data_IF_733753056168
#
_entry.id   IF_733753056168
#
_cell.length_a   1.000
_cell.length_b   1.000
_cell.length_c   1.000
_cell.angle_alpha   90.00
_cell.angle_beta   90.00
_cell.angle_gamma   90.00
#
_symmetry.space_group_name_H-M   'P 1'
#
loop_
_entity.id
_entity.type
_entity.pdbx_description
1 polymer ?
#
# COMPACT_ATOMS: atom_id res chain seq x y z
N UNK A 1 -18.82 34.59 49.84
CA UNK A 1 -19.19 33.02 49.88
C UNK A 1 -18.86 32.11 48.99
N UNK A 2 -17.82 31.04 49.58
CA UNK A 2 -17.58 30.23 48.56
C UNK A 2 -18.32 29.12 48.58
N UNK A 3 -18.97 28.49 47.81
CA UNK A 3 -19.16 27.29 47.55
C UNK A 3 -17.91 26.13 47.09
N UNK A 4 -17.51 25.73 47.92
CA UNK A 4 -16.85 24.18 47.69
C UNK A 4 -17.65 23.05 47.30
N UNK A 5 -17.70 22.99 46.08
CA UNK A 5 -17.97 21.51 45.45
C UNK A 5 -16.91 20.51 45.36
N UNK A 6 -17.22 19.36 46.62
CA UNK A 6 -16.46 17.94 46.65
C UNK A 6 -16.97 16.86 45.72
N UNK A 7 -16.14 16.75 44.73
CA UNK A 7 -16.36 15.45 43.69
C UNK A 7 -15.59 14.27 44.56
N UNK A 8 -16.44 13.52 45.10
CA UNK A 8 -16.01 12.14 45.44
C UNK A 8 -16.27 10.97 44.39
N UNK A 9 -15.58 11.25 43.84
CA UNK A 9 -16.60 9.83 42.80
C UNK A 9 -15.26 8.30 42.95
N UNK A 10 -15.31 7.69 43.92
CA UNK A 10 -14.28 6.41 43.84
C UNK A 10 -14.84 5.43 42.78
N UNK A 11 -14.38 5.13 42.03
CA UNK A 11 -15.13 4.40 40.71
C UNK A 11 -14.31 3.15 41.22
N UNK A 12 -15.04 1.98 41.95
CA UNK A 12 -15.45 0.90 41.81
C UNK A 12 -14.90 0.09 41.02
N UNK A 13 -14.23 -0.77 40.53
CA UNK A 13 -14.00 -1.49 38.92
C UNK A 13 -13.61 -3.06 39.67
N UNK A 14 -13.82 -3.16 41.15
CA UNK A 14 -13.92 -4.74 41.61
C UNK A 14 -15.54 -5.46 41.10
N UNK A 15 -16.56 -4.33 41.55
CA UNK A 15 -17.60 -5.22 41.30
C UNK A 15 -18.07 -5.34 40.25
N UNK A 16 -17.94 -4.94 38.90
CA UNK A 16 -17.79 -5.55 37.10
C UNK A 16 -17.09 -6.68 36.86
N UNK A 17 -16.61 -7.01 37.93
CA UNK A 17 -15.65 -8.78 37.35
C UNK A 17 -16.25 -9.66 37.43
N UNK A 18 -17.35 -10.23 38.46
CA UNK A 18 -17.60 -11.21 38.79
C UNK A 18 -19.31 -11.70 37.97
N UNK A 19 -19.84 -10.54 37.53
CA UNK A 19 -20.94 -10.18 36.67
C UNK A 19 -20.76 -11.23 35.08
N UNK A 20 -19.68 -11.39 34.80
CA UNK A 20 -19.13 -12.32 33.54
C UNK A 20 -18.85 -13.55 33.52
N UNK A 21 -19.41 -14.13 34.75
CA UNK A 21 -18.90 -15.74 35.10
C UNK A 21 -19.97 -16.58 35.06
N UNK A 22 -21.00 -15.89 34.71
CA UNK A 22 -22.46 -17.06 34.52
C UNK A 22 -23.01 -16.78 33.27
N UNK A 23 -22.74 -17.25 32.09
CA UNK A 23 -23.89 -16.98 30.84
C UNK A 23 -22.59 -17.65 29.81
N UNK A 24 -22.29 -19.34 29.94
CA UNK A 24 -21.97 -19.38 28.19
C UNK A 24 -23.08 -19.03 27.16
N UNK A 25 -22.61 -18.05 26.86
CA UNK A 25 -23.44 -17.92 25.20
C UNK A 25 -22.68 -18.41 23.89
N UNK A 26 -23.73 -19.52 23.76
CA UNK A 26 -23.40 -20.64 22.74
C UNK A 26 -22.52 -19.66 21.50
N UNK A 27 -21.85 -19.32 20.78
CA UNK A 27 -21.16 -19.10 19.68
C UNK A 27 -20.53 -17.67 19.65
N UNK A 28 -19.87 -17.52 20.30
CA UNK A 28 -18.46 -16.17 19.75
C UNK A 28 -17.56 -16.76 19.11
N UNK A 29 -17.65 -16.62 18.16
CA UNK A 29 -16.36 -17.40 17.13
C UNK A 29 -15.55 -16.04 17.51
N UNK A 30 -14.20 -16.65 18.22
CA UNK A 30 -13.03 -16.33 17.98
C UNK A 30 -13.21 -15.55 16.75
N UNK A 31 -13.16 -14.03 16.95
CA UNK A 31 -12.77 -13.03 15.52
C UNK A 31 -11.37 -12.96 15.52
N UNK A 32 -11.28 -14.40 15.02
CA UNK A 32 -9.51 -14.49 14.43
C UNK A 32 -8.96 -13.39 12.96
N UNK A 33 -8.13 -12.39 13.68
CA UNK A 33 -7.37 -11.79 12.62
C UNK A 33 -7.69 -12.77 11.24
N UNK A 34 -8.51 -11.91 9.63
CA UNK A 34 -8.16 -12.76 8.67
C UNK A 34 -6.49 -12.56 8.24
N UNK A 35 -6.08 -14.31 8.16
CA UNK A 35 -4.46 -14.59 7.70
C UNK A 35 -4.67 -15.52 6.67
N UNK A 36 -4.22 -15.47 5.82
CA UNK A 36 -3.87 -16.35 4.39
C UNK A 36 -2.68 -17.08 5.01
N UNK A 37 -2.06 -18.54 4.84
CA UNK A 37 -1.23 -18.77 4.80
C UNK A 37 -0.31 -19.28 3.86
N UNK A 38 0.55 -18.98 2.96
CA UNK A 38 1.48 -19.11 2.07
C UNK A 38 1.93 -20.85 1.78
N UNK A 39 2.27 -21.27 0.53
CA UNK A 39 2.56 -22.68 0.26
C UNK A 39 3.85 -22.46 1.60
N UNK A 40 4.80 -21.12 1.20
CA UNK A 40 6.16 -21.29 2.33
C UNK A 40 5.67 -21.25 3.82
N UNK A 41 4.84 -21.08 3.74
CA UNK A 41 4.14 -21.24 5.39
C UNK A 41 4.17 -19.35 6.11
N UNK A 42 4.54 -18.55 5.22
CA UNK A 42 4.14 -17.22 5.48
C UNK A 42 2.61 -17.06 5.43
N UNK A 43 2.66 -16.13 6.50
CA UNK A 43 1.17 -15.26 7.14
C UNK A 43 0.63 -13.77 6.61
N UNK A 44 0.05 -13.62 5.85
CA UNK A 44 -0.33 -12.59 5.34
C UNK A 44 -1.78 -12.25 5.72
N UNK A 45 -1.59 -11.12 6.43
CA UNK A 45 -2.67 -10.50 6.74
C UNK A 45 -3.49 -9.78 5.72
N UNK A 46 -4.62 -9.50 5.77
CA UNK A 46 -5.63 -9.07 4.87
C UNK A 46 -6.87 -8.24 5.58
N UNK A 47 -6.93 -7.03 5.16
CA UNK A 47 -8.88 -6.93 5.29
C UNK A 47 -9.65 -7.58 4.20
N UNK A 48 -11.01 -7.36 4.64
CA UNK A 48 -12.20 -8.30 3.37
C UNK A 48 -13.04 -7.43 3.79
N UNK A 49 -13.90 -6.01 2.91
CA UNK A 49 -15.17 -5.39 3.69
C UNK A 49 -15.83 -5.59 2.63
N UNK A 50 -17.12 -5.33 2.47
CA UNK A 50 -18.49 -5.70 1.19
C UNK A 50 -18.72 -7.23 0.70
N UNK A 51 -18.91 -6.25 -0.26
CA UNK A 51 -19.64 -7.54 -1.37
C UNK A 51 -19.51 -6.79 -2.59
N UNK A 52 -19.56 -7.38 -3.70
CA UNK A 52 -19.67 -6.77 -5.14
C UNK A 52 -18.70 -7.26 -6.28
N UNK A 53 -18.45 -6.17 -6.77
CA UNK A 53 -16.79 -6.21 -7.83
C UNK A 53 -16.01 -6.10 -6.91
N UNK A 54 -14.86 -6.26 -6.67
CA UNK A 54 -13.55 -6.89 -5.83
C UNK A 54 -12.96 -5.48 -6.56
N UNK A 55 -12.45 -4.92 -5.56
CA UNK A 55 -10.99 -4.21 -5.69
C UNK A 55 -10.16 -4.84 -4.64
N UNK A 56 -8.82 -4.99 -5.21
CA UNK A 56 -7.79 -5.37 -4.26
C UNK A 56 -7.04 -4.35 -4.54
N UNK A 57 -6.56 -4.07 -3.40
CA UNK A 57 -5.15 -2.92 -2.94
C UNK A 57 -3.57 -3.34 -2.57
N UNK A 58 -3.05 -2.76 -3.42
CA UNK A 58 -1.37 -3.05 -3.14
C UNK A 58 -0.57 -1.87 -2.49
N UNK A 59 0.00 -1.69 -1.18
CA UNK A 59 0.31 -0.71 -0.75
C UNK A 59 1.68 -0.44 -1.02
N UNK A 60 2.08 0.90 -0.99
CA UNK A 60 4.11 1.39 -1.42
C UNK A 60 4.68 0.93 0.21
N UNK A 61 5.98 1.29 0.01
CA UNK A 61 6.94 1.00 0.76
C UNK A 61 7.32 2.45 1.48
N UNK A 62 7.48 1.97 3.01
CA UNK A 62 7.27 0.37 3.97
C UNK A 62 6.21 0.70 4.56
N UNK A 63 4.67 0.92 4.19
CA UNK A 63 3.60 0.96 4.73
C UNK A 63 2.58 -0.40 4.84
N UNK A 64 1.27 -0.53 4.82
CA UNK A 64 0.73 -2.02 5.31
C UNK A 64 -1.14 -1.34 4.62
N UNK A 65 -1.32 -2.32 4.63
CA UNK A 65 -2.88 -2.10 4.07
C UNK A 65 -3.52 -0.91 4.85
N UNK A 66 -3.48 -0.32 6.06
CA UNK A 66 -4.17 0.71 6.93
C UNK A 66 -3.47 2.10 5.99
N UNK A 67 -2.66 2.45 5.13
CA UNK A 67 -2.76 3.46 4.15
C UNK A 67 -4.02 3.61 3.28
N UNK A 68 -4.43 2.19 2.69
CA UNK A 68 -5.72 2.68 2.18
C UNK A 68 -7.06 2.50 2.83
N UNK A 69 -7.10 3.02 4.13
CA UNK A 69 -8.33 2.60 4.86
C UNK A 69 -9.34 3.69 4.12
N UNK A 70 -8.45 5.03 3.42
CA UNK A 70 -9.62 5.93 2.89
C UNK A 70 -10.34 5.53 1.81
N UNK A 71 -9.40 4.76 0.78
CA UNK A 71 -10.17 4.68 -0.54
C UNK A 71 -10.89 3.17 0.10
N UNK A 72 -10.66 2.01 0.84
CA UNK A 72 -11.24 1.50 1.37
C UNK A 72 -12.82 1.39 1.92
N UNK A 73 -12.57 2.53 2.81
CA UNK A 73 -14.42 2.83 2.71
C UNK A 73 -14.80 3.78 1.81
N UNK A 74 -14.21 4.61 0.60
CA UNK A 74 -14.81 4.92 -0.06
C UNK A 74 -15.42 4.00 -0.89
N UNK A 75 -14.92 3.25 -1.63
CA UNK A 75 -15.32 2.13 -2.39
C UNK A 75 -16.27 1.25 -1.72
N UNK A 76 -16.21 0.64 -0.23
CA UNK A 76 -16.96 0.23 0.46
C UNK A 76 -18.86 0.92 0.20
N UNK A 77 -19.09 2.51 0.65
CA UNK A 77 -19.72 3.04 0.48
C UNK A 77 -20.45 3.33 -1.08
N UNK A 78 -19.38 2.80 -2.03
CA UNK A 78 -20.37 2.85 -3.15
C UNK A 78 -20.38 1.20 -4.10
N UNK A 79 -20.94 0.03 -2.91
CA UNK A 79 -21.08 -0.80 -3.20
C UNK A 79 -20.04 -1.76 -3.91
N UNK A 80 -18.88 -1.85 -3.48
CA UNK A 80 -17.61 -2.56 -3.93
C UNK A 80 -17.13 -3.29 -3.11
N UNK A 81 -16.67 -4.35 -3.50
CA UNK A 81 -15.50 -5.53 -2.10
C UNK A 81 -14.43 -5.01 -1.82
N UNK A 82 -13.95 -4.39 -0.86
CA UNK A 82 -12.84 -3.90 -0.86
C UNK A 82 -11.64 -5.05 0.06
N UNK A 83 -10.60 -5.25 -0.56
CA UNK A 83 -9.69 -5.82 0.07
C UNK A 83 -8.16 -5.59 0.03
N UNK A 84 -7.49 -4.93 1.01
CA UNK A 84 -6.53 -4.89 1.28
C UNK A 84 -5.07 -5.61 2.18
N UNK A 85 -4.60 -5.80 1.47
CA UNK A 85 -3.02 -6.74 2.69
C UNK A 85 -2.06 -6.18 2.92
N UNK A 86 -1.52 -6.40 4.31
CA UNK A 86 0.16 -6.12 4.26
C UNK A 86 1.56 -7.32 3.39
N UNK A 87 1.65 -7.12 3.15
CA UNK A 87 2.88 -7.48 1.99
C UNK A 87 3.78 -7.83 3.40
N UNK A 88 4.26 -9.62 2.77
CA UNK A 88 5.36 -9.84 3.60
C UNK A 88 6.09 -8.90 4.39
N UNK A 89 6.84 -9.72 5.48
CA UNK A 89 7.39 -8.33 5.97
C UNK A 89 6.91 -6.92 6.55
N UNK A 90 5.54 -6.84 5.99
CA UNK A 90 5.09 -5.57 6.61
C UNK A 90 3.85 -5.25 7.20
N UNK A 91 3.54 -4.56 8.24
CA UNK A 91 2.30 -4.25 8.95
C UNK A 91 2.11 -5.63 9.89
N UNK A 92 0.85 -6.11 9.70
CA UNK A 92 0.56 -7.44 10.66
C UNK A 92 0.78 -8.67 10.37
N UNK A 93 1.22 -8.94 9.06
CA UNK A 93 1.90 -10.34 7.74
C UNK A 93 3.33 -10.70 8.55
N UNK A 94 3.74 -11.84 8.35
CA UNK A 94 5.05 -12.73 8.93
C UNK A 94 6.11 -11.75 8.54
N UNK A 95 7.16 -11.62 9.69
CA UNK A 95 8.26 -10.73 9.10
C UNK A 95 9.60 -11.53 9.50
N UNK A 96 9.80 -12.87 7.88
CA UNK A 96 10.26 -13.29 7.60
C UNK A 96 11.96 -13.24 7.58
N UNK A 97 12.86 -13.79 7.51
CA UNK A 97 14.41 -13.68 6.72
C UNK A 97 14.52 -13.14 5.43
N UNK A 98 13.51 -13.40 4.81
CA UNK A 98 13.79 -13.59 3.34
C UNK A 98 12.50 -13.37 2.39
N UNK A 99 12.72 -13.95 0.67
CA UNK A 99 11.28 -13.46 -0.12
C UNK A 99 10.70 -11.88 -0.17
N UNK A 100 11.81 -11.21 0.24
CA UNK A 100 11.35 -9.81 0.41
C UNK A 100 11.64 -9.57 -1.25
N UNK A 101 10.79 -9.76 -2.17
CA UNK A 101 11.52 -9.60 -3.57
C UNK A 101 9.80 -9.58 -4.31
N UNK A 102 10.33 -8.91 -5.73
CA UNK A 102 8.52 -9.25 -6.70
C UNK A 102 8.31 -10.33 -6.91
N UNK A 103 8.32 -11.84 -7.21
CA UNK A 103 8.70 -12.54 -7.58
C UNK A 103 7.39 -13.34 -6.60
N UNK A 104 8.20 -13.19 -5.21
CA UNK A 104 7.31 -13.60 -3.99
C UNK A 104 6.26 -12.59 -3.12
N UNK A 105 6.34 -11.25 -3.42
CA UNK A 105 5.42 -10.51 -4.00
C UNK A 105 3.91 -10.99 -4.48
N UNK A 106 4.04 -11.38 -5.98
CA UNK A 106 2.97 -11.62 -6.92
C UNK A 106 2.57 -12.62 -6.82
N UNK A 107 3.89 -14.00 -5.97
CA UNK A 107 3.35 -15.50 -5.73
C UNK A 107 1.84 -15.04 -4.24
N UNK A 108 2.25 -14.06 -3.43
CA UNK A 108 1.56 -13.80 -2.32
C UNK A 108 0.17 -13.30 -2.75
N UNK A 109 0.21 -12.18 -3.31
CA UNK A 109 -1.20 -11.78 -4.08
C UNK A 109 -1.89 -12.88 -4.92
N UNK A 110 -1.08 -13.78 -5.73
CA UNK A 110 -1.87 -14.81 -6.17
C UNK A 110 -2.63 -15.85 -5.57
N UNK A 111 -1.81 -15.92 -4.18
CA UNK A 111 -2.46 -16.93 -3.33
C UNK A 111 -3.61 -16.13 -2.31
N UNK A 112 -3.26 -15.20 -2.37
CA UNK A 112 -4.28 -13.92 -1.69
C UNK A 112 -5.75 -14.06 -2.62
N UNK A 113 -5.86 -13.72 -4.23
CA UNK A 113 -6.98 -13.80 -4.85
C UNK A 113 -7.40 -15.27 -5.10
N UNK A 114 -6.19 -16.19 -5.21
CA UNK A 114 -7.13 -17.68 -5.41
C UNK A 114 -7.67 -18.15 -4.16
N UNK A 115 -7.53 -17.44 -2.99
CA UNK A 115 -7.84 -18.09 -1.80
C UNK A 115 -9.40 -17.47 -1.51
N UNK A 116 -9.36 -16.28 -1.59
CA UNK A 116 -10.73 -15.20 -1.42
C UNK A 116 -11.43 -15.54 -2.62
N UNK A 117 -11.19 -16.52 -3.56
CA UNK A 117 -12.04 -17.08 -5.08
C UNK A 117 -12.81 -15.78 -5.86
N UNK A 118 -11.47 -14.49 -6.14
CA UNK A 118 -11.91 -13.16 -7.01
C UNK A 118 -12.16 -13.58 -8.42
N UNK A 119 -12.57 -13.21 -8.69
CA UNK A 119 -13.15 -12.96 -10.36
C UNK A 119 -14.16 -11.47 -10.94
N UNK A 120 -12.98 -11.08 -11.59
CA UNK A 120 -13.18 -9.64 -12.36
C UNK A 120 -12.49 -8.97 -11.27
N UNK A 121 -11.41 -9.07 -10.61
CA UNK A 121 -10.99 -7.83 -9.87
C UNK A 121 -10.48 -6.50 -10.04
N UNK A 122 -10.81 -5.99 -9.49
CA UNK A 122 -10.00 -4.72 -9.94
C UNK A 122 -8.57 -4.22 -8.94
N UNK A 123 -7.48 -4.26 -9.51
CA UNK A 123 -6.20 -4.49 -8.90
C UNK A 123 -5.38 -2.88 -9.10
N UNK A 124 -5.31 -2.68 -7.71
CA UNK A 124 -4.87 -1.14 -7.55
C UNK A 124 -3.63 -0.58 -5.97
N UNK A 125 -2.91 -0.63 -7.02
CA UNK A 125 -1.08 -0.42 -6.61
C UNK A 125 -0.58 1.05 -6.73
N UNK A 126 -0.19 1.02 -5.35
CA UNK A 126 0.47 2.34 -4.94
C UNK A 126 2.26 2.05 -5.03
N UNK A 127 2.75 2.92 -6.24
CA UNK A 127 4.60 2.91 -5.50
C UNK A 127 4.88 1.46 -5.76
N UNK A 128 5.93 0.94 -5.08
CA UNK A 128 5.97 -0.27 -5.10
C UNK A 128 4.86 -1.49 -4.91
N UNK A 129 3.48 -0.71 -4.65
CA UNK A 129 2.60 -1.92 -5.07
C UNK A 129 2.02 -1.73 -6.78
N UNK A 130 2.21 -0.71 -7.04
CA UNK A 130 2.57 -0.52 -8.63
C UNK A 130 2.87 -1.60 -9.25
N UNK A 131 4.20 -1.97 -8.62
CA UNK A 131 4.79 -3.00 -9.68
C UNK A 131 4.62 -4.56 -9.14
N UNK A 132 4.12 -4.48 -7.81
CA UNK A 132 3.67 -6.01 -7.55
C UNK A 132 2.38 -6.27 -8.55
N UNK A 133 1.50 -5.56 -8.87
CA UNK A 133 0.58 -5.24 -9.48
C UNK A 133 0.67 -5.97 -10.78
N UNK A 134 1.44 -4.87 -11.04
CA UNK A 134 2.07 -5.40 -12.70
C UNK A 134 2.51 -6.50 -12.61
N UNK A 135 4.08 -6.78 -12.03
CA UNK A 135 4.24 -8.22 -11.55
C UNK A 135 3.00 -9.64 -11.47
N UNK A 136 2.74 -9.23 -10.89
CA UNK A 136 1.54 -10.48 -10.87
C UNK A 136 0.13 -10.21 -11.92
N UNK A 137 0.12 -9.59 -12.56
CA UNK A 137 -0.35 -9.81 -13.77
C UNK A 137 0.39 -10.63 -14.88
N UNK A 138 1.38 -10.31 -14.95
CA UNK A 138 2.07 -10.93 -15.73
C UNK A 138 2.82 -11.96 -15.86
N UNK A 139 2.91 -12.41 -14.18
CA UNK A 139 3.71 -13.94 -14.29
C UNK A 139 2.54 -14.98 -13.85
N UNK A 140 1.12 -14.47 -12.92
CA UNK A 140 0.00 -15.58 -13.06
C UNK A 140 -0.73 -15.21 -13.24
N UNK A 141 -0.85 -14.49 -14.82
CA UNK A 141 -1.63 -13.79 -15.67
C UNK A 141 -3.11 -13.44 -15.31
N UNK A 142 -4.01 -12.80 -16.06
CA UNK A 142 -5.14 -12.00 -16.27
C UNK A 142 -6.58 -12.57 -15.44
N UNK A 143 -6.43 -14.03 -15.21
CA UNK A 143 -7.86 -14.31 -15.48
C UNK A 143 -9.01 -13.99 -14.30
N UNK A 144 -8.42 -13.48 -13.29
CA UNK A 144 -8.99 -13.48 -12.19
C UNK A 144 -9.24 -12.01 -12.24
N UNK A 145 -8.42 -11.05 -13.07
CA UNK A 145 -8.43 -9.34 -12.72
C UNK A 145 -9.72 -9.05 -14.27
N UNK A 146 -10.15 -7.91 -14.18
CA UNK A 146 -11.03 -7.28 -15.19
C UNK A 146 -10.10 -5.91 -15.28
N UNK A 147 -9.76 -5.13 -14.69
CA UNK A 147 -8.93 -3.65 -14.83
C UNK A 147 -7.51 -3.77 -13.60
N UNK A 148 -6.81 -2.80 -14.00
CA UNK A 148 -5.90 -2.41 -12.91
C UNK A 148 -5.67 -0.49 -13.33
N UNK A 149 -5.20 -0.03 -11.81
CA UNK A 149 -4.76 0.94 -12.09
C UNK A 149 -3.35 1.08 -10.70
N UNK A 150 -2.40 1.58 -11.46
CA UNK A 150 -1.09 1.85 -10.76
C UNK A 150 -0.49 3.23 -10.58
N UNK A 151 -0.43 3.76 -9.27
CA UNK A 151 -0.46 4.97 -9.00
C UNK A 151 0.70 5.70 -8.01
N UNK A 152 1.67 6.48 -8.94
CA UNK A 152 3.01 7.23 -8.24
C UNK A 152 3.43 5.77 -8.30
N UNK A 153 3.41 4.60 -9.15
CA UNK A 153 3.99 3.46 -9.22
C UNK A 153 5.70 3.13 -9.48
N UNK A 154 6.66 2.48 -9.50
CA UNK A 154 7.98 2.27 -9.29
C UNK A 154 7.96 1.52 -11.21
N UNK A 155 7.76 1.08 -11.66
CA UNK A 155 7.30 0.53 -13.25
C UNK A 155 7.88 1.81 -14.24
N UNK A 156 8.55 1.71 -15.28
CA UNK A 156 9.02 0.27 -15.42
C UNK A 156 10.55 -0.07 -14.99
N UNK A 157 11.04 0.91 -14.48
CA UNK A 157 12.53 0.70 -13.52
C UNK A 157 12.69 2.02 -13.26
N UNK A 158 13.25 1.88 -11.36
CA UNK A 158 13.79 3.08 -11.10
C UNK A 158 14.95 3.18 -10.87
N UNK A 159 16.32 2.37 -11.01
CA UNK A 159 17.23 2.47 -11.30
C UNK A 159 17.65 2.67 -12.14
N UNK A 160 18.99 3.61 -12.81
CA UNK A 160 19.87 4.25 -13.91
C UNK A 160 20.37 3.00 -14.17
N UNK A 161 20.08 2.68 -15.21
CA UNK A 161 20.96 1.60 -16.18
C UNK A 161 21.16 2.04 -17.76
N UNK A 162 21.78 1.54 -18.47
CA UNK A 162 22.25 1.38 -19.73
C UNK A 162 20.88 1.65 -20.46
N UNK A 163 19.29 0.66 -19.93
CA UNK A 163 18.34 0.70 -20.87
C UNK A 163 17.65 1.48 -20.35
N UNK A 164 18.20 2.36 -19.18
CA UNK A 164 17.11 3.47 -18.22
C UNK A 164 18.36 4.43 -18.11
N UNK A 165 18.38 5.04 -18.62
CA UNK A 165 19.39 6.16 -18.62
C UNK A 165 19.17 7.04 -17.74
N UNK A 166 17.90 7.75 -17.68
CA UNK A 166 16.63 8.78 -16.87
C UNK A 166 16.68 8.25 -15.35
N UNK A 167 16.92 6.60 -15.18
CA UNK A 167 16.94 5.87 -13.63
C UNK A 167 17.94 6.79 -12.84
N UNK A 168 17.33 6.97 -11.69
CA UNK A 168 18.23 7.33 -10.38
C UNK A 168 19.37 6.33 -9.81
N UNK A 169 20.27 7.24 -9.83
CA UNK A 169 21.83 6.33 -9.56
C UNK A 169 21.41 5.62 -8.52
N UNK A 170 22.23 4.09 -8.50
CA UNK A 170 22.12 3.40 -7.21
C UNK A 170 22.38 3.78 -6.15
N UNK A 171 23.25 4.43 -6.06
CA UNK A 171 23.84 5.10 -4.83
C UNK A 171 22.26 6.03 -4.19
N UNK A 172 21.68 6.09 -4.56
CA UNK A 172 20.31 6.78 -3.82
C UNK A 172 19.75 5.46 -3.20
N UNK A 173 19.22 4.20 -3.67
CA UNK A 173 18.92 3.56 -3.17
C UNK A 173 19.99 2.97 -1.95
N UNK A 174 21.40 2.46 -2.18
CA UNK A 174 22.34 2.30 -1.46
C UNK A 174 22.16 2.91 0.05
N UNK A 175 21.92 4.45 -0.32
CA UNK A 175 21.56 5.15 1.20
C UNK A 175 20.39 5.05 1.77
N UNK A 176 19.47 4.43 0.93
CA UNK A 176 18.02 4.17 1.78
C UNK A 176 18.02 2.87 2.38
N UNK A 177 19.24 2.04 1.97
CA UNK A 177 19.53 0.99 2.46
C UNK A 177 19.78 0.90 3.89
N UNK A 178 21.44 2.04 4.05
CA UNK A 178 22.65 2.30 4.80
C UNK A 178 21.36 2.71 6.01
N UNK A 179 20.47 3.99 5.59
CA UNK A 179 19.93 4.76 6.37
C UNK A 179 18.94 3.67 7.24
N UNK A 180 17.95 2.80 6.39
CA UNK A 180 16.99 1.71 7.08
C UNK A 180 17.71 1.11 8.03
N UNK A 181 18.94 0.15 8.11
CA UNK A 181 19.98 0.03 8.69
C UNK A 181 20.85 0.52 10.05
N UNK A 182 20.76 1.84 9.91
CA UNK A 182 21.18 2.78 10.93
C UNK A 182 20.61 3.34 11.70
N UNK A 183 19.28 4.36 11.05
CA UNK A 183 18.47 4.86 11.57
C UNK A 183 17.23 5.22 11.05
N UNK A 184 16.45 3.91 11.38
CA UNK A 184 15.29 3.99 10.25
C UNK A 184 13.75 4.88 10.74
N UNK A 185 14.25 4.63 12.09
CA UNK A 185 13.41 6.09 13.22
C UNK A 185 12.86 6.96 12.15
N UNK A 186 14.00 7.81 12.12
CA UNK A 186 14.35 8.67 11.87
C UNK A 186 14.40 9.23 10.05
N UNK A 187 14.50 8.13 9.39
CA UNK A 187 14.46 8.35 8.10
C UNK A 187 13.04 8.31 8.05
N UNK A 188 12.14 7.31 8.57
CA UNK A 188 11.23 7.42 8.15
C UNK A 188 9.97 8.37 8.50
N UNK A 189 10.63 9.48 9.32
CA UNK A 189 9.99 10.02 10.12
C UNK A 189 10.27 11.55 9.29
N UNK A 190 11.32 11.46 8.57
CA UNK A 190 11.99 12.58 7.55
C UNK A 190 11.70 12.58 6.09
N UNK A 191 11.39 11.31 5.70
CA UNK A 191 10.49 10.91 4.26
C UNK A 191 9.02 11.51 4.21
N UNK A 192 8.31 10.93 5.76
CA UNK A 192 7.14 11.25 5.56
C UNK A 192 6.80 12.92 5.60
N UNK A 193 7.54 13.79 6.59
CA UNK A 193 7.60 14.73 7.02
C UNK A 193 8.01 15.84 5.51
N UNK A 194 8.67 15.52 4.94
CA UNK A 194 9.29 15.75 3.13
C UNK A 194 8.78 15.80 2.24
N UNK A 195 9.90 14.43 1.17
CA UNK A 195 9.44 14.79 0.26
C UNK A 195 7.81 13.38 0.02
N UNK A 196 7.33 13.06 0.43
CA UNK A 196 6.52 11.79 0.51
C UNK A 196 5.34 12.33 0.32
N UNK A 197 4.65 13.34 1.22
CA UNK A 197 3.44 14.51 1.04
C UNK A 197 4.01 15.54 0.67
N UNK A 198 5.25 15.72 0.23
CA UNK A 198 5.51 17.29 -0.56
C UNK A 198 5.35 18.18 0.60
N UNK A 199 5.67 18.02 2.18
CA UNK A 199 5.85 19.00 3.57
C UNK A 199 6.97 20.02 3.08
N UNK A 200 7.85 19.68 2.50
CA UNK A 200 9.15 20.47 2.23
C UNK A 200 9.36 21.36 1.17
N UNK A 201 7.76 21.71 0.79
CA UNK A 201 7.68 22.66 -0.63
C UNK A 201 7.18 23.67 0.15
N UNK A 202 7.67 25.14 -0.42
CA UNK A 202 6.96 26.49 0.28
C UNK A 202 5.71 26.41 0.36
N UNK A 203 5.30 27.24 1.30
CA UNK A 203 3.40 27.16 1.72
C UNK A 203 2.74 25.73 1.51
N UNK A 204 3.57 24.68 1.70
CA UNK A 204 3.37 23.32 2.43
C UNK A 204 2.36 23.52 4.62
N UNK A 205 1.27 22.36 3.89
CA UNK A 205 0.84 22.39 5.48
C UNK A 205 0.79 21.13 5.98
N UNK A 206 2.02 21.37 6.79
CA UNK A 206 2.48 19.19 7.65
C UNK A 206 1.26 18.65 8.22
N UNK A 207 1.00 18.21 8.13
CA UNK A 207 -0.31 16.92 8.89
C UNK A 207 0.55 16.37 10.15
N UNK A 208 0.46 16.89 11.32
CA UNK A 208 1.81 15.93 12.10
C UNK A 208 1.03 14.58 12.14
N UNK A 209 -0.66 14.02 12.47
CA UNK A 209 -1.18 12.89 12.25
C UNK A 209 -0.64 12.33 11.19
N UNK A 210 -0.67 12.31 10.20
CA UNK A 210 -0.55 12.30 8.55
C UNK A 210 1.05 11.42 9.09
N UNK A 211 2.21 12.55 9.31
CA UNK A 211 3.24 11.94 9.29
C UNK A 211 3.55 11.03 9.93
N UNK A 212 2.83 11.20 11.80
CA UNK A 212 3.17 9.83 12.50
C UNK A 212 2.21 8.48 12.36
N UNK A 213 1.02 8.75 10.99
CA UNK A 213 0.36 7.33 10.61
C UNK A 213 1.28 6.47 9.74
N UNK A 214 1.96 7.02 8.72
CA UNK A 214 2.78 6.99 7.86
C UNK A 214 4.32 6.23 8.53
N UNK A 215 4.82 6.89 9.62
CA UNK A 215 6.11 6.12 10.94
C UNK A 215 5.37 5.42 11.31
N UNK A 216 4.38 4.59 11.47
CA UNK A 216 3.95 3.99 12.66
C UNK A 216 3.46 2.73 11.30
N UNK A 217 3.13 3.02 10.58
CA UNK A 217 3.26 1.92 9.72
C UNK A 217 4.46 1.64 9.36
N UNK A 218 5.31 2.17 8.74
CA UNK A 218 6.77 1.91 8.75
C UNK A 218 7.54 0.86 9.54
N UNK A 219 7.43 1.60 11.35
CA UNK A 219 7.97 0.96 11.94
C UNK A 219 7.30 -0.22 12.78
N UNK A 220 5.97 -0.60 11.82
CA UNK A 220 5.45 -2.01 12.18
C UNK A 220 6.32 -3.53 11.60
N UNK A 221 6.81 -2.51 10.51
CA UNK A 221 6.91 -3.92 9.64
C UNK A 221 8.54 -3.97 9.90
N UNK A 222 9.29 -5.07 9.13
CA UNK A 222 10.46 -5.97 9.52
C UNK A 222 11.66 -4.97 8.82
N UNK A 223 12.26 -4.44 9.66
CA UNK A 223 13.87 -3.70 9.01
C UNK A 223 14.50 -4.98 8.26
N UNK A 224 14.39 -6.13 8.50
CA UNK A 224 15.43 -6.78 7.03
C UNK A 224 14.43 -6.89 5.83
N UNK A 225 12.71 -6.97 5.65
CA UNK A 225 12.19 -6.76 4.59
C UNK A 225 11.74 -5.34 3.94
N UNK A 226 12.28 -4.31 4.76
CA UNK A 226 12.41 -2.97 4.55
C UNK A 226 13.94 -2.81 3.62
N UNK A 227 14.89 -3.53 4.04
CA UNK A 227 16.35 -3.09 3.51
C UNK A 227 16.07 -4.34 2.37
N UNK A 228 15.46 -4.99 2.11
CA UNK A 228 15.36 -5.73 0.91
C UNK A 228 14.74 -5.25 0.20
N UNK A 229 13.24 -4.36 0.64
CA UNK A 229 12.39 -4.29 -0.84
C UNK A 229 12.64 -3.33 -1.19
N UNK A 230 13.96 -2.37 -0.61
CA UNK A 230 14.77 -1.35 -1.49
C UNK A 230 15.04 -1.65 -2.81
N UNK A 231 16.33 -2.94 -2.51
CA UNK A 231 16.44 -3.84 -4.09
C UNK A 231 14.99 -3.96 -4.79
N UNK A 232 14.15 -4.39 -4.05
CA UNK A 232 12.91 -5.53 -5.10
C UNK A 232 12.09 -4.05 -6.02
N UNK A 233 12.09 -3.04 -5.23
CA UNK A 233 11.32 -1.70 -5.96
C UNK A 233 11.94 -1.15 -6.74
N UNK A 234 13.44 -0.83 -6.21
CA UNK A 234 14.33 -0.15 -7.56
C UNK A 234 15.21 -0.56 -8.20
N UNK A 235 15.27 -2.00 -8.46
CA UNK A 235 16.09 -2.57 -9.29
C UNK A 235 15.45 -4.07 -10.23
N UNK A 236 14.21 -4.14 -9.93
CA UNK A 236 13.10 -5.03 -10.55
C UNK A 236 12.98 -4.41 -12.06
N UNK A 237 12.98 -4.97 -13.30
CA UNK A 237 12.87 -4.41 -14.69
C UNK A 237 11.33 -4.76 -14.86
N UNK A 238 10.43 -3.82 -14.87
CA UNK A 238 8.92 -4.53 -15.06
C UNK A 238 8.91 -3.94 -16.68
N UNK A 239 9.86 -4.17 -17.71
CA UNK A 239 9.53 -3.42 -18.87
C UNK A 239 8.91 -4.93 -19.66
N UNK A 240 9.27 -6.03 -19.27
CA UNK A 240 8.39 -7.05 -20.21
C UNK A 240 7.03 -7.26 -19.69
N UNK A 241 7.15 -7.08 -18.24
CA UNK A 241 5.73 -7.38 -17.39
C UNK A 241 4.57 -6.56 -18.27
N UNK A 242 5.63 -4.94 -18.23
CA UNK A 242 4.40 -4.19 -18.59
C UNK A 242 3.64 -4.62 -19.81
N UNK A 243 4.24 -5.37 -21.09
CA UNK A 243 4.01 -5.82 -22.45
C UNK A 243 3.32 -6.63 -22.55
N UNK A 244 3.25 -7.46 -21.42
CA UNK A 244 2.65 -8.61 -21.29
C UNK A 244 1.12 -8.16 -21.06
N UNK A 245 0.28 -7.61 -20.27
CA UNK A 245 -0.36 -6.81 -19.56
C UNK A 245 -1.39 -6.16 -20.83
N UNK A 246 -3.08 -7.10 -21.10
CA UNK A 246 -3.42 -7.06 -21.88
C UNK A 246 -5.14 -6.12 -21.56
N UNK A 247 -5.30 -6.34 -20.36
CA UNK A 247 -6.39 -5.67 -19.85
C UNK A 247 -6.26 -4.04 -19.63
N UNK A 248 -7.31 -3.25 -19.34
CA UNK A 248 -6.99 -1.88 -19.40
C UNK A 248 -6.16 -1.24 -18.09
N UNK A 249 -5.64 -0.42 -18.22
CA UNK A 249 -4.49 -0.32 -17.01
C UNK A 249 -4.67 1.76 -16.44
N UNK A 250 -5.21 2.07 -15.92
CA UNK A 250 -4.73 3.34 -15.26
C UNK A 250 -3.71 3.69 -14.91
N UNK A 251 -2.93 4.14 -15.06
CA UNK A 251 -1.39 5.10 -15.00
C UNK A 251 -1.63 6.12 -14.35
N UNK A 252 -1.32 6.57 -13.11
CA UNK A 252 -2.18 7.94 -12.41
C UNK A 252 -0.78 8.61 -11.38
N UNK A 253 -0.46 9.44 -12.02
CA UNK A 253 1.10 10.12 -11.60
C UNK A 253 1.27 11.61 -11.61
N UNK A 254 1.86 11.97 -10.63
CA UNK A 254 2.19 13.63 -10.61
C UNK A 254 3.35 13.63 -11.30
N UNK A 255 3.28 14.82 -12.19
CA UNK A 255 4.80 15.50 -12.31
C UNK A 255 5.57 15.98 -11.23
N UNK A 256 5.02 16.63 -10.12
CA UNK A 256 5.86 16.87 -8.86
C UNK A 256 6.26 15.80 -8.02
N UNK A 257 5.93 14.74 -8.48
CA UNK A 257 5.95 13.72 -7.40
C UNK A 257 8.21 13.56 -6.92
N UNK A 258 8.05 13.72 -6.09
CA UNK A 258 9.47 13.41 -5.50
C UNK A 258 10.08 12.39 -5.43
N UNK A 259 9.43 11.27 -5.21
CA UNK A 259 9.83 9.89 -4.60
C UNK A 259 10.45 9.37 -6.00
N UNK A 260 9.00 9.11 -6.76
CA UNK A 260 9.51 8.16 -7.92
C UNK A 260 9.00 9.51 -9.12
N UNK A 261 10.36 9.81 -9.96
CA UNK A 261 10.32 10.49 -10.88
C UNK A 261 9.15 10.14 -11.82
N UNK A 262 8.24 11.38 -12.38
CA UNK A 262 7.41 11.27 -13.11
C UNK A 262 7.83 10.72 -14.79
N UNK A 263 9.18 10.96 -15.24
CA UNK A 263 9.46 11.76 -16.66
C UNK A 263 10.03 9.44 -16.61
N UNK A 264 10.44 9.07 -15.74
CA UNK A 264 11.03 7.97 -15.84
C UNK A 264 10.02 7.02 -15.39
N UNK A 265 8.74 7.21 -14.93
CA UNK A 265 7.50 6.26 -14.92
C UNK A 265 6.52 6.09 -15.53
N UNK A 266 5.50 7.06 -15.14
CA UNK A 266 4.47 6.70 -15.87
C UNK A 266 4.31 7.21 -17.42
N UNK A 267 4.91 8.12 -18.11
CA UNK A 267 4.42 8.02 -19.36
C UNK A 267 5.35 6.87 -20.38
N UNK A 268 6.67 6.33 -19.43
CA UNK A 268 7.13 5.26 -20.12
C UNK A 268 6.36 3.69 -19.45
N UNK A 269 5.76 3.67 -18.76
CA UNK A 269 4.80 2.81 -18.71
C UNK A 269 3.61 2.52 -18.82
N UNK A 270 2.95 3.45 -19.66
CA UNK A 270 1.47 3.88 -19.89
C UNK A 270 1.78 3.37 -21.82
N UNK A 271 3.21 3.48 -22.13
CA UNK A 271 3.60 3.26 -23.79
C UNK A 271 4.00 1.75 -23.95
N UNK A 272 4.01 1.25 -22.77
CA UNK A 272 4.31 -0.25 -22.48
C UNK A 272 3.07 -0.70 -22.58
N UNK A 273 2.01 -0.70 -21.95
CA UNK A 273 1.18 -1.28 -21.84
C UNK A 273 0.34 -1.46 -22.86
N UNK A 274 -0.67 -2.35 -23.83
CA UNK A 274 -1.58 -2.32 -24.63
C UNK A 274 -2.76 -1.68 -24.73
N UNK A 275 -3.00 -1.73 -23.33
CA UNK A 275 -4.65 -0.89 -22.95
C UNK A 275 -4.29 0.30 -21.95
N UNK A 276 -2.83 1.28 -22.23
CA UNK A 276 -2.88 2.02 -20.60
C UNK A 276 -3.55 3.56 -20.83
N UNK A 277 -3.78 4.04 -19.94
CA UNK A 277 -4.30 5.41 -20.09
C UNK A 277 -3.47 6.14 -19.08
N UNK A 278 -2.81 7.52 -19.82
CA UNK A 278 -2.45 7.93 -18.84
C UNK A 278 -3.27 9.33 -17.88
N UNK A 279 -2.81 9.34 -16.71
CA UNK A 279 -3.63 10.40 -16.18
C UNK A 279 -2.48 10.98 -15.13
N UNK A 280 -2.29 12.09 -15.78
CA UNK A 280 -1.42 13.09 -15.02
C UNK A 280 -1.97 14.77 -14.49
N UNK A 281 -1.23 14.42 -12.97
CA UNK A 281 -1.83 15.11 -12.23
C UNK A 281 -0.10 16.71 -11.81
N UNK A 282 -0.75 17.62 -10.77
CA UNK A 282 0.30 19.02 -10.77
C UNK A 282 -0.12 19.31 -9.84
N UNK A 283 1.37 19.38 -9.03
CA UNK A 283 0.92 19.88 -7.59
C UNK A 283 0.54 18.87 -6.82
N UNK A 284 0.33 17.69 -6.96
CA UNK A 284 0.22 16.75 -5.93
C UNK A 284 1.32 16.00 -5.46
N UNK A 285 1.98 15.49 -4.22
CA UNK A 285 3.18 14.57 -4.25
C UNK A 285 2.48 13.26 -4.32
N UNK A 286 4.10 12.54 -3.81
CA UNK A 286 4.38 10.96 -4.09
C UNK A 286 3.05 10.15 -3.16
N UNK A 287 2.34 10.65 -2.10
CA UNK A 287 0.93 10.31 -1.04
C UNK A 287 -0.09 11.03 -1.31
N UNK A 288 -0.13 11.35 -2.85
CA UNK A 288 -1.53 11.30 -3.07
C UNK A 288 -3.14 10.87 -2.88
N UNK A 289 -2.55 9.84 -2.93
CA UNK A 289 -4.01 8.39 -2.52
C UNK A 289 -4.13 9.10 -1.09
N UNK A 290 -3.36 9.55 -0.19
CA UNK A 290 -4.01 10.29 0.88
C UNK A 290 -4.38 11.61 1.22
N UNK A 291 -3.01 12.75 0.78
CA UNK A 291 -3.63 13.98 0.83
C UNK A 291 -4.68 14.57 -0.39
N UNK A 292 -4.74 13.74 -1.51
CA UNK A 292 -5.44 14.03 -2.86
C UNK A 292 -6.55 13.16 -2.89
N UNK A 293 -7.29 12.21 -1.62
CA UNK A 293 -8.12 11.37 -1.91
C UNK A 293 -9.05 11.77 -2.60
N UNK A 294 -10.11 12.60 -2.29
CA UNK A 294 -11.10 12.75 -2.78
C UNK A 294 -10.84 12.57 -4.62
N UNK A 295 -10.06 13.05 -5.28
CA UNK A 295 -9.47 13.22 -6.95
C UNK A 295 -9.26 11.95 -6.93
N UNK A 296 -8.33 11.45 -6.69
CA UNK A 296 -8.02 9.88 -6.50
C UNK A 296 -9.05 8.95 -6.85
N UNK A 297 -10.08 8.95 -5.76
CA UNK A 297 -10.85 7.95 -5.50
C UNK A 297 -12.37 8.57 -6.35
N UNK A 298 -11.99 9.46 -7.37
CA UNK A 298 -13.17 9.99 -8.12
C UNK A 298 -12.80 9.57 -9.70
N UNK A 299 -11.51 9.48 -9.75
CA UNK A 299 -10.95 9.36 -10.90
C UNK A 299 -11.03 7.70 -10.99
N UNK A 300 -10.27 6.98 -9.83
CA UNK A 300 -10.58 5.46 -9.57
C UNK A 300 -12.20 4.98 -10.03
N UNK A 301 -12.93 5.42 -9.47
CA UNK A 301 -13.81 5.63 -9.53
C UNK A 301 -14.98 5.32 -11.01
N UNK A 302 -14.33 6.77 -11.94
CA UNK A 302 -15.02 6.66 -13.50
C UNK A 302 -14.07 5.78 -13.80
N UNK A 303 -12.61 5.49 -13.43
CA UNK A 303 -12.15 4.45 -14.25
C UNK A 303 -12.87 2.66 -14.67
N UNK A 304 -13.02 2.43 -13.33
CA UNK A 304 -13.59 1.02 -13.17
C UNK A 304 -14.86 1.00 -13.31
N UNK A 305 -15.98 1.69 -13.04
CA UNK A 305 -17.00 2.18 -13.84
C UNK A 305 -17.37 2.08 -14.94
N UNK A 306 -16.43 2.56 -15.70
CA UNK A 306 -16.11 3.23 -17.55
C UNK A 306 -15.81 1.75 -17.94
#
# INVERSE_FOLDING_TARGET
>A
MQVHMRLHSTWDWRSRYEICRSGRAAGAREKIMPVLKTNDGTEIYYKDWGSGQPIVFSHGWPLSSDDWDAQMLFFLNHGFRVIAHDRRGHGRSSQVSDGHDMDHYADDLAALTAHLDLKGAVHVGHSTGGGEVGHYLARHGESRAAKAAIIAAVPPLMVQTAANPGGLPKSVFDDFQAQVATRRAEFYRDVAAGPFYGYNKPGAKPSEAVIQNWWRQGMMGSAKAHYDGVVAFSQTDFTEDLKKISLPVLVMHSEDDQIVPYADSAPLSAKLLKNGTLKTYKGFPHGMPTTEAATINADLLAFIKG
#
